data_IF_733039899096
#
_entry.id   IF_733039899096
#
_cell.length_a   1.000
_cell.length_b   1.000
_cell.length_c   1.000
_cell.angle_alpha   90.00
_cell.angle_beta   90.00
_cell.angle_gamma   90.00
#
_symmetry.space_group_name_H-M   'P 1'
#
loop_
_entity.id
_entity.type
_entity.pdbx_description
1 polymer ?
#
# COMPACT_ATOMS: atom_id res chain seq x y z
N UNK A 1 -17.40 5.52 -23.27
CA UNK A 1 -16.13 4.19 -22.83
C UNK A 1 -15.31 4.87 -21.05
N UNK A 2 -15.55 3.93 -20.55
CA UNK A 2 -14.78 3.57 -18.89
C UNK A 2 -13.63 3.65 -19.30
N UNK A 3 -12.81 4.27 -19.14
CA UNK A 3 -11.16 4.26 -19.52
C UNK A 3 -10.68 3.26 -17.82
N UNK A 4 -10.23 2.02 -18.18
CA UNK A 4 -9.33 1.47 -17.12
C UNK A 4 -8.68 1.71 -16.34
N UNK A 5 -8.80 1.49 -14.90
CA UNK A 5 -7.90 2.47 -14.13
C UNK A 5 -7.04 1.15 -13.26
N UNK A 6 -7.42 0.08 -13.64
CA UNK A 6 -6.65 -0.65 -13.20
C UNK A 6 -5.84 -1.69 -14.07
N UNK A 7 -4.31 -1.58 -14.48
CA UNK A 7 -3.76 -2.84 -15.27
C UNK A 7 -2.97 -3.73 -14.40
N UNK A 8 -2.55 -4.42 -14.95
CA UNK A 8 -1.51 -5.66 -14.71
C UNK A 8 -0.28 -5.91 -15.95
N UNK A 9 0.92 -5.30 -15.58
CA UNK A 9 1.64 -5.55 -17.05
C UNK A 9 2.18 -6.68 -16.55
N UNK A 10 3.06 -7.13 -18.19
CA UNK A 10 3.91 -8.56 -17.71
C UNK A 10 5.39 -7.67 -17.46
N UNK A 11 6.48 -8.15 -16.78
CA UNK A 11 7.77 -7.59 -17.32
C UNK A 11 8.79 -9.19 -17.54
N UNK A 12 9.91 -8.97 -17.74
CA UNK A 12 10.78 -9.73 -17.46
C UNK A 12 11.19 -10.56 -16.23
N UNK A 13 10.54 -10.07 -14.98
CA UNK A 13 11.11 -9.98 -13.56
C UNK A 13 9.33 -10.58 -12.83
N UNK A 14 8.67 -10.18 -13.82
CA UNK A 14 6.78 -10.64 -12.91
C UNK A 14 5.90 -9.73 -13.46
N UNK A 15 4.74 -10.34 -12.89
CA UNK A 15 3.81 -9.01 -13.02
C UNK A 15 4.05 -7.66 -11.90
N UNK A 16 3.31 -6.46 -12.53
CA UNK A 16 3.21 -4.92 -12.20
C UNK A 16 1.56 -4.39 -12.59
N UNK A 17 1.06 -4.24 -11.21
CA UNK A 17 -0.05 -3.91 -11.06
C UNK A 17 0.31 -2.07 -11.15
N UNK A 18 -0.55 -1.28 -12.32
CA UNK A 18 -0.92 0.18 -12.18
C UNK A 18 -2.17 0.27 -11.45
N UNK A 19 -2.18 1.15 -10.68
CA UNK A 19 -3.59 1.55 -9.95
C UNK A 19 -3.98 3.31 -9.88
N UNK A 20 -4.76 3.14 -10.79
CA UNK A 20 -5.48 4.97 -10.85
C UNK A 20 -5.24 5.28 -9.53
N UNK A 21 -6.41 4.45 -8.15
CA UNK A 21 -6.64 4.55 -7.46
C UNK A 21 -6.52 3.19 -6.35
N UNK A 22 -6.31 3.82 -5.16
CA UNK A 22 -6.31 2.48 -4.29
C UNK A 22 -6.74 2.60 -3.20
N UNK A 23 -8.27 1.30 -3.24
CA UNK A 23 -8.92 1.34 -2.59
C UNK A 23 -8.56 1.61 -1.36
N UNK A 24 -9.72 2.53 -0.36
CA UNK A 24 -9.62 2.69 1.10
C UNK A 24 -8.66 3.80 1.30
N UNK A 25 -7.67 4.47 0.53
CA UNK A 25 -7.02 5.59 0.14
C UNK A 25 -7.47 6.89 -0.54
N UNK A 26 -7.47 6.61 -2.30
CA UNK A 26 -7.93 7.28 -2.62
C UNK A 26 -6.69 7.15 -4.02
N UNK A 27 -6.77 8.61 -4.89
CA UNK A 27 -5.69 8.86 -5.66
C UNK A 27 -4.51 9.20 -5.55
N UNK A 28 -3.64 9.28 -6.90
CA UNK A 28 -1.90 9.98 -6.54
C UNK A 28 -2.02 10.58 -5.27
N UNK A 29 -2.47 11.74 -5.33
CA UNK A 29 -2.29 12.63 -4.19
C UNK A 29 -2.40 12.24 -2.80
N UNK A 30 -4.22 11.68 -2.70
CA UNK A 30 -4.00 10.95 -1.45
C UNK A 30 -2.82 9.63 -0.77
N UNK A 31 -2.20 9.08 -1.93
CA UNK A 31 -1.13 7.82 -1.71
C UNK A 31 0.18 8.30 -1.64
N UNK A 32 0.26 9.42 -2.36
CA UNK A 32 1.32 10.58 -1.77
C UNK A 32 1.62 10.83 -0.40
N UNK A 33 0.44 11.43 0.05
CA UNK A 33 -0.18 11.62 1.33
C UNK A 33 0.50 10.69 2.53
N UNK A 34 -0.04 9.74 2.14
CA UNK A 34 -0.27 8.80 2.52
C UNK A 34 1.31 7.75 2.58
N UNK A 35 2.05 8.30 2.16
CA UNK A 35 3.30 7.39 1.88
C UNK A 35 4.66 7.84 2.60
N UNK A 36 5.37 7.03 2.85
CA UNK A 36 6.96 7.73 3.73
C UNK A 36 8.04 6.79 2.59
N UNK A 37 9.23 7.68 2.45
CA UNK A 37 10.40 7.33 2.11
C UNK A 37 10.96 6.06 2.65
N UNK A 38 11.16 5.53 1.93
CA UNK A 38 12.04 4.14 1.95
C UNK A 38 13.43 3.79 1.31
N UNK A 39 14.50 3.70 1.40
CA UNK A 39 15.60 3.55 0.83
C UNK A 39 15.63 2.16 0.44
N UNK A 40 15.51 1.57 -0.61
CA UNK A 40 15.28 0.18 -1.33
C UNK A 40 16.35 -0.46 -2.73
N UNK A 41 17.46 -0.95 -2.41
CA UNK A 41 18.57 -1.07 -3.52
C UNK A 41 19.26 0.10 -3.43
N UNK A 42 19.18 0.78 -2.75
CA UNK A 42 20.20 2.34 -3.47
C UNK A 42 18.95 3.16 -3.86
N UNK A 43 17.96 3.46 -4.15
CA UNK A 43 16.94 4.28 -4.69
C UNK A 43 15.94 4.76 -3.58
N UNK A 44 15.41 5.63 -3.49
CA UNK A 44 14.70 6.19 -2.54
C UNK A 44 12.84 5.84 -3.25
N UNK A 45 12.44 5.33 -2.50
CA UNK A 45 11.02 4.44 -2.83
C UNK A 45 9.88 5.06 -2.02
N UNK A 46 9.02 5.61 -2.35
CA UNK A 46 7.63 6.34 -1.70
C UNK A 46 7.10 4.88 -1.69
N UNK A 47 6.18 4.11 0.06
CA UNK A 47 5.58 3.31 0.10
C UNK A 47 4.71 3.60 0.64
N UNK A 48 3.41 3.33 1.17
CA UNK A 48 2.76 3.16 2.02
C UNK A 48 2.96 3.17 3.31
N UNK A 49 2.63 4.34 4.24
CA UNK A 49 2.93 4.20 5.97
C UNK A 49 1.73 2.71 5.91
N UNK A 50 2.60 2.15 7.50
CA UNK A 50 1.55 1.63 8.10
C UNK A 50 -0.11 1.51 8.06
N UNK A 51 -0.13 2.52 8.85
CA UNK A 51 -1.65 3.12 8.73
C UNK A 51 -2.25 3.38 7.14
N UNK A 52 -1.77 3.78 6.29
CA UNK A 52 -1.85 3.22 4.92
C UNK A 52 -2.27 2.30 4.37
N UNK A 53 -1.49 1.74 4.46
CA UNK A 53 -1.50 -0.18 3.69
C UNK A 53 -2.62 -0.62 4.60
N UNK A 54 -2.67 -0.24 5.98
CA UNK A 54 -3.93 -1.14 6.77
C UNK A 54 -5.61 -1.03 5.80
N UNK A 55 -5.54 0.39 5.75
CA UNK A 55 -6.38 1.16 4.99
C UNK A 55 -6.84 0.52 3.84
N UNK A 56 -5.80 0.61 3.34
CA UNK A 56 -5.82 -0.11 1.75
C UNK A 56 -6.12 -1.99 2.18
N UNK A 57 -5.35 -2.23 2.75
CA UNK A 57 -5.76 -4.26 2.64
C UNK A 57 -7.23 -4.26 3.50
N UNK A 58 -7.59 -3.31 4.36
CA UNK A 58 -9.09 -3.24 4.71
C UNK A 58 -10.03 -3.43 3.75
N UNK A 59 -9.72 -2.58 2.89
CA UNK A 59 -10.80 -1.72 1.85
C UNK A 59 -11.01 -2.73 0.71
N UNK A 60 -9.50 -3.71 0.71
CA UNK A 60 -9.31 -4.56 -0.75
C UNK A 60 -9.77 -5.74 -0.36
N UNK A 61 -10.21 -5.98 0.86
CA UNK A 61 -10.93 -7.55 1.40
C UNK A 61 -10.70 -8.45 0.86
N UNK A 62 -9.64 -9.02 0.52
CA UNK A 62 -9.11 -10.19 -0.21
C UNK A 62 -9.28 -11.15 0.87
N UNK A 63 -8.86 -12.48 0.80
CA UNK A 63 -9.14 -13.35 1.86
C UNK A 63 -7.29 -13.05 2.40
N UNK A 64 -6.28 -13.03 1.63
CA UNK A 64 -5.23 -13.06 2.42
C UNK A 64 -5.01 -11.37 2.84
N UNK A 65 -5.47 -10.54 2.44
CA UNK A 65 -5.56 -9.46 3.27
C UNK A 65 -5.96 -9.36 4.07
N UNK A 66 -7.03 -9.85 4.50
CA UNK A 66 -7.99 -9.65 5.84
C UNK A 66 -7.63 -10.71 6.62
N UNK A 67 -6.32 -11.67 7.03
CA UNK A 67 -5.42 -12.29 7.50
C UNK A 67 -4.14 -11.88 8.00
N UNK A 68 -3.77 -10.51 7.02
CA UNK A 68 -2.82 -9.67 7.61
C UNK A 68 -3.04 -8.84 8.08
N UNK A 69 -4.18 -8.21 8.32
CA UNK A 69 -4.39 -7.10 9.15
C UNK A 69 -4.05 -7.30 10.47
N UNK A 70 -4.18 -8.39 11.50
CA UNK A 70 -4.34 -8.33 12.91
C UNK A 70 -2.28 -7.89 12.67
N UNK A 71 -1.64 -8.54 12.35
CA UNK A 71 -0.30 -8.37 11.83
C UNK A 71 0.08 -6.95 11.72
N UNK A 72 -0.39 -6.59 11.29
CA UNK A 72 -0.23 -4.91 10.66
C UNK A 72 -1.06 -4.05 11.84
N UNK A 73 -1.68 -4.36 12.06
CA UNK A 73 -2.23 -3.69 13.79
C UNK A 73 -1.08 -3.79 14.83
N UNK A 74 -0.62 -5.03 15.09
CA UNK A 74 0.25 -4.59 16.06
C UNK A 74 1.73 -4.53 15.61
N UNK A 75 2.26 -4.31 14.44
CA UNK A 75 3.32 -3.91 13.75
C UNK A 75 2.87 -2.35 14.47
N UNK A 76 1.77 -1.96 13.96
CA UNK A 76 1.37 -0.15 13.79
C UNK A 76 2.16 -0.34 15.91
N UNK A 77 1.04 -0.92 16.43
CA UNK A 77 1.42 -0.88 18.02
C UNK A 77 2.28 -0.67 18.40
N UNK A 78 3.55 -1.40 17.98
CA UNK A 78 4.84 -1.70 18.37
C UNK A 78 5.55 -0.69 18.05
N UNK A 79 4.94 0.17 16.47
CA UNK A 79 5.56 1.48 16.03
C UNK A 79 5.47 2.42 16.90
N UNK A 80 4.10 2.44 17.48
CA UNK A 80 3.70 3.98 18.02
C UNK A 80 4.56 3.75 19.66
N UNK A 81 4.62 2.82 20.41
CA UNK A 81 5.37 2.18 21.62
C UNK A 81 7.17 2.70 21.52
N UNK A 82 7.67 2.57 20.48
CA UNK A 82 8.86 3.04 20.47
C UNK A 82 9.66 4.77 20.06
N UNK A 83 8.45 5.23 19.74
CA UNK A 83 8.24 6.68 19.52
C UNK A 83 7.76 7.69 20.76
N UNK A 84 7.43 7.01 21.92
CA UNK A 84 7.25 7.27 23.47
C UNK A 84 8.70 7.59 23.95
#
# INVERSE_FOLDING_TARGET
>A
MQNGTNFTFESEIGEVDLLGEVAGVGDYDAVDRESEVKNLFGYDVKVLTIEGLIKAKRAAGRTKDLLALPELEALREALSDEED
#
